data_IF_935420473148
#
_entry.id   IF_935420473148
#
_cell.length_a   1.000
_cell.length_b   1.000
_cell.length_c   1.000
_cell.angle_alpha   90.00
_cell.angle_beta   90.00
_cell.angle_gamma   90.00
#
_symmetry.space_group_name_H-M   'P 1'
#
loop_
_entity.id
_entity.type
_entity.pdbx_description
1 polymer ?
#
# COMPACT_ATOMS: atom_id res chain seq x y z
N UNK A 1 0.90 8.97 9.90
CA UNK A 1 -0.04 9.20 8.18
C UNK A 1 -1.15 9.20 8.46
N UNK A 2 -1.90 8.22 9.36
CA UNK A 2 -3.43 8.01 9.50
C UNK A 2 -3.92 9.35 10.10
N UNK A 3 -3.51 10.01 11.17
CA UNK A 3 -4.03 11.60 11.70
C UNK A 3 -3.81 12.39 10.22
N UNK A 4 -2.61 12.88 9.67
CA UNK A 4 -2.39 13.82 8.81
C UNK A 4 -3.42 12.95 7.58
N UNK A 5 -4.34 11.88 7.16
CA UNK A 5 -5.00 11.51 6.14
C UNK A 5 -6.25 12.15 6.61
N UNK A 6 -6.53 11.81 8.11
CA UNK A 6 -8.32 12.19 7.99
C UNK A 6 -7.74 14.24 8.55
N UNK A 7 -6.91 14.71 8.49
CA UNK A 7 -6.95 15.75 8.94
C UNK A 7 -7.08 16.98 7.35
N UNK A 8 -6.76 16.34 6.76
CA UNK A 8 -6.24 16.51 5.42
C UNK A 8 -7.31 16.48 3.80
N UNK A 9 -7.85 15.05 4.27
CA UNK A 9 -8.92 14.35 3.10
C UNK A 9 -9.98 14.13 4.36
N UNK A 10 -10.81 13.45 3.09
CA UNK A 10 -12.51 12.86 4.37
C UNK A 10 -12.11 11.00 3.83
N UNK A 11 -10.56 10.89 3.16
CA UNK A 11 -10.94 8.81 2.89
C UNK A 11 -10.67 8.87 4.45
N UNK A 12 -11.14 7.45 4.91
CA UNK A 12 -11.19 6.49 5.90
C UNK A 12 -10.62 5.45 6.11
N UNK A 13 -9.72 4.82 5.01
CA UNK A 13 -9.47 3.48 5.13
C UNK A 13 -7.31 4.11 4.19
N UNK A 14 -6.88 4.07 5.50
CA UNK A 14 -4.94 4.52 4.85
C UNK A 14 -4.85 3.66 3.67
N UNK A 15 -5.29 2.55 3.58
CA UNK A 15 -4.61 1.45 2.54
C UNK A 15 -5.25 2.29 1.14
N UNK A 16 -6.15 2.70 0.98
CA UNK A 16 -7.18 3.34 -0.19
C UNK A 16 -5.87 4.64 -0.24
N UNK A 17 -6.38 5.73 0.93
CA UNK A 17 -5.74 6.90 0.69
C UNK A 17 -3.92 7.06 0.40
N UNK A 18 -3.30 6.13 0.75
CA UNK A 18 -1.75 5.77 0.28
C UNK A 18 -2.10 5.39 -0.97
N UNK A 19 -2.52 4.55 -1.25
CA UNK A 19 -2.30 4.03 -2.90
C UNK A 19 -2.56 5.07 -4.12
N UNK A 20 -3.56 5.64 -3.64
CA UNK A 20 -4.32 7.10 -4.41
C UNK A 20 -3.06 8.02 -4.14
N UNK A 21 -2.00 8.41 -3.20
CA UNK A 21 -1.14 9.26 -3.09
C UNK A 21 -0.12 8.94 -3.87
N UNK A 22 0.31 7.12 -3.93
CA UNK A 22 1.45 6.77 -4.66
C UNK A 22 1.50 6.16 -5.89
N UNK A 23 0.06 6.58 -6.66
CA UNK A 23 -0.85 5.85 -7.95
C UNK A 23 -0.17 6.66 -8.89
N UNK A 24 0.16 8.49 -8.57
CA UNK A 24 1.08 9.25 -9.89
C UNK A 24 2.15 9.01 -10.17
N UNK A 25 2.84 7.64 -9.75
CA UNK A 25 4.46 7.46 -10.03
C UNK A 25 4.18 5.91 -10.38
N UNK A 26 3.87 5.49 -9.30
CA UNK A 26 3.55 3.54 -9.57
C UNK A 26 2.57 3.34 -9.51
N UNK A 27 2.84 1.82 -10.46
CA UNK A 27 1.63 0.92 -10.33
C UNK A 27 1.20 0.04 -9.71
N UNK A 28 0.18 0.07 -8.99
CA UNK A 28 0.04 -0.79 -8.00
C UNK A 28 -1.05 -1.89 -7.81
N UNK A 29 -0.59 -3.12 -7.94
CA UNK A 29 -1.19 -4.31 -8.35
C UNK A 29 -2.06 -5.20 -6.51
N UNK A 30 -3.19 -4.70 -5.77
CA UNK A 30 -3.31 -5.91 -5.26
C UNK A 30 -4.07 -7.02 -5.21
N UNK A 31 -3.38 -8.14 -4.84
CA UNK A 31 -4.33 -9.40 -5.50
C UNK A 31 -4.67 -10.13 -3.80
N UNK A 32 -5.93 -10.35 -4.03
CA UNK A 32 -6.67 -11.09 -2.87
C UNK A 32 -6.59 -13.11 -3.22
N UNK A 33 -5.63 -13.30 -2.17
CA UNK A 33 -6.20 -15.09 -2.35
C UNK A 33 -7.33 -15.41 -3.04
N UNK A 34 -6.96 -16.15 -4.09
CA UNK A 34 -8.68 -16.96 -4.35
C UNK A 34 -8.93 -18.21 -3.44
N UNK A 35 -8.02 -18.71 -3.23
CA UNK A 35 -7.67 -19.69 -1.80
C UNK A 35 -9.09 -19.31 -0.85
N UNK A 36 -10.09 -19.71 -0.56
CA UNK A 36 -10.62 -19.55 0.41
C UNK A 36 -10.06 -19.50 1.91
N UNK A 37 -8.92 -20.80 2.23
CA UNK A 37 -8.73 -20.93 3.12
C UNK A 37 -7.34 -19.51 3.78
N UNK A 38 -7.32 -18.95 2.92
CA UNK A 38 -6.57 -17.69 2.78
C UNK A 38 -7.30 -16.13 2.63
N UNK A 39 -8.48 -16.25 2.47
CA UNK A 39 -9.16 -14.97 1.79
C UNK A 39 -9.41 -14.17 2.85
N UNK A 40 -8.72 -14.07 4.13
CA UNK A 40 -9.24 -12.97 5.29
C UNK A 40 -7.25 -12.76 5.49
N UNK A 41 -6.74 -13.42 4.66
CA UNK A 41 -5.16 -12.99 4.84
C UNK A 41 -4.72 -11.58 4.23
N UNK A 42 -3.56 -10.72 4.95
CA UNK A 42 -3.68 -9.31 4.83
C UNK A 42 -3.00 -9.84 3.44
N UNK A 43 -3.14 -8.18 2.68
CA UNK A 43 -2.52 -8.72 1.06
C UNK A 43 -2.91 -6.83 0.23
N UNK A 44 -3.30 -5.89 1.36
CA UNK A 44 -3.00 -4.66 1.28
C UNK A 44 -1.36 -4.09 1.28
N UNK A 45 -1.70 -3.24 0.08
CA UNK A 45 -0.20 -2.46 -0.26
C UNK A 45 0.25 -2.01 1.37
N UNK A 46 -0.39 -0.93 1.66
CA UNK A 46 -0.07 -0.56 3.39
C UNK A 46 0.10 -1.20 4.19
N UNK A 47 -0.50 -2.11 4.26
CA UNK A 47 -0.69 -3.55 5.57
C UNK A 47 0.61 -4.03 5.29
N UNK A 48 0.93 -4.63 4.18
CA UNK A 48 2.04 -5.34 3.96
C UNK A 48 3.65 -4.26 3.87
N UNK A 49 3.28 -2.92 3.75
CA UNK A 49 4.52 -2.82 3.85
C UNK A 49 4.71 -1.93 5.66
N UNK A 50 3.53 -1.53 5.92
CA UNK A 50 3.43 -1.46 7.26
C UNK A 50 4.01 -2.48 8.59
N UNK A 51 5.35 -2.75 8.06
CA UNK A 51 5.65 -4.32 9.02
C UNK A 51 7.43 -3.65 8.87
N UNK A 52 7.71 -4.25 9.95
CA UNK A 52 9.06 -4.42 10.56
C UNK A 52 10.61 -4.11 9.17
N UNK A 53 10.18 -4.71 8.35
CA UNK A 53 11.16 -4.84 7.54
C UNK A 53 10.76 -3.95 6.29
N UNK A 54 9.94 -3.75 6.19
CA UNK A 54 9.17 -2.46 5.36
C UNK A 54 8.64 -1.39 5.49
N UNK A 55 8.64 -0.81 6.47
CA UNK A 55 8.25 0.37 6.77
C UNK A 55 8.93 1.54 6.59
N UNK A 56 10.21 1.09 6.41
CA UNK A 56 10.71 2.08 6.03
C UNK A 56 10.69 2.42 4.40
N UNK A 57 10.17 2.01 3.49
CA UNK A 57 9.67 2.50 2.16
C UNK A 57 8.22 3.10 1.73
N UNK A 58 7.89 3.19 3.19
CA UNK A 58 6.80 3.77 3.03
C UNK A 58 6.36 5.16 2.98
N UNK A 59 7.89 6.53 3.10
CA UNK A 59 7.79 8.10 2.95
C UNK A 59 8.70 7.96 1.58
N UNK A 60 9.72 6.89 1.29
CA UNK A 60 10.06 7.29 -0.02
C UNK A 60 9.48 6.89 -1.18
N UNK A 61 8.27 6.10 -0.97
CA UNK A 61 7.36 6.04 -2.25
C UNK A 61 6.39 7.25 -2.48
N UNK A 62 5.60 7.97 -0.98
CA UNK A 62 5.23 8.99 -1.45
C UNK A 62 5.94 10.41 -1.71
N UNK A 63 7.08 10.35 -1.73
CA UNK A 63 7.61 11.77 -2.17
C UNK A 63 8.51 11.06 -3.23
N UNK A 64 8.16 10.11 -3.92
CA UNK A 64 8.92 9.64 -5.27
C UNK A 64 8.29 10.44 -6.51
N UNK A 65 9.39 11.17 -7.36
CA UNK A 65 8.66 12.08 -8.57
C UNK A 65 9.08 11.48 -9.19
N UNK A 66 9.44 10.89 -10.12
CA UNK A 66 10.00 10.03 -11.25
C UNK A 66 10.29 8.45 -11.17
N UNK A 67 9.94 7.84 -10.60
CA UNK A 67 9.73 6.39 -10.48
C UNK A 67 8.49 5.66 -11.18
N UNK A 68 8.49 5.26 -12.43
CA UNK A 68 8.25 3.79 -12.51
C UNK A 68 7.85 2.26 -12.05
N UNK A 69 7.71 2.58 -10.74
CA UNK A 69 7.37 1.18 -10.02
C UNK A 69 6.64 0.38 -9.87
N UNK A 70 6.91 -1.11 -10.62
CA UNK A 70 5.36 -1.88 -10.62
C UNK A 70 5.48 -2.35 -8.97
N UNK A 71 4.56 -2.69 -8.06
CA UNK A 71 4.40 -2.84 -6.95
C UNK A 71 3.21 -3.86 -7.02
N UNK A 72 3.54 -5.13 -6.90
CA UNK A 72 2.87 -6.33 -6.36
C UNK A 72 2.96 -6.89 -5.11
N UNK A 73 1.07 -6.31 -4.22
CA UNK A 73 1.30 -6.99 -3.03
C UNK A 73 0.07 -8.17 -2.89
N UNK A 74 0.65 -9.38 -2.43
CA UNK A 74 -0.21 -10.29 -2.70
C UNK A 74 -0.10 -10.81 -0.97
N UNK A 75 -0.69 -12.00 -0.63
CA UNK A 75 -0.51 -12.35 1.21
C UNK A 75 0.66 -12.43 1.47
N UNK A 76 1.48 -12.98 0.81
CA UNK A 76 2.89 -13.45 1.55
C UNK A 76 4.21 -13.12 0.36
N UNK A 77 3.66 -11.90 -0.44
CA UNK A 77 4.82 -11.06 -1.45
C UNK A 77 4.37 -10.20 -1.65
N UNK A 78 5.86 -9.19 -0.92
CA UNK A 78 4.96 -7.93 -1.64
C UNK A 78 6.69 -7.35 -2.52
N UNK A 79 6.61 -7.16 -4.02
CA UNK A 79 7.52 -6.90 -4.83
C UNK A 79 7.44 -6.00 -5.68
#
# INVERSE_FOLDING_TARGET
>A
LNYNMRLFTEETDINTWYKKAVSHTNYIVEKQSSNPAFANKKYRLYENLNNGEHGKYILPLLTTKKAHMFLISTYNTLA
#
